data_IF_573371257676
#
_entry.id   IF_573371257676
#
_cell.length_a   1.000
_cell.length_b   1.000
_cell.length_c   1.000
_cell.angle_alpha   90.00
_cell.angle_beta   90.00
_cell.angle_gamma   90.00
#
_symmetry.space_group_name_H-M   'P 1'
#
loop_
_entity.id
_entity.type
_entity.pdbx_description
1 polymer ?
#
# COMPACT_ATOMS: atom_id res chain seq x y z
N UNK A 1 53.00 14.89 -22.44
CA UNK A 1 52.31 15.01 -21.81
C UNK A 1 50.74 14.67 -21.66
N UNK A 2 50.25 13.63 -21.01
CA UNK A 2 48.96 13.31 -21.18
C UNK A 2 48.42 13.12 -20.16
N UNK A 3 47.14 14.32 -20.77
CA UNK A 3 46.36 14.46 -19.63
C UNK A 3 45.57 13.49 -19.10
N UNK A 4 45.04 13.57 -17.78
CA UNK A 4 44.06 12.48 -17.26
C UNK A 4 42.41 12.94 -17.15
N UNK A 5 41.65 12.46 -17.49
CA UNK A 5 40.46 12.55 -17.26
C UNK A 5 39.67 12.94 -15.69
N UNK A 6 39.21 13.97 -15.19
CA UNK A 6 38.66 14.26 -14.12
C UNK A 6 37.57 13.48 -14.26
N UNK A 7 37.24 12.58 -13.15
CA UNK A 7 36.16 11.82 -13.07
C UNK A 7 35.25 12.33 -12.08
N UNK A 8 33.64 12.98 -13.08
CA UNK A 8 32.82 14.06 -11.78
C UNK A 8 32.07 12.63 -11.50
N UNK A 9 32.37 12.93 -9.80
CA UNK A 9 31.37 11.83 -8.75
C UNK A 9 30.03 12.84 -9.24
N UNK A 10 28.72 12.07 -9.82
CA UNK A 10 27.80 12.37 -9.10
C UNK A 10 27.26 11.95 -8.05
N UNK A 11 27.42 12.69 -6.83
CA UNK A 11 26.62 12.69 -5.63
C UNK A 11 25.31 12.44 -6.14
N UNK A 12 24.74 10.95 -6.37
CA UNK A 12 23.17 10.05 -6.70
C UNK A 12 22.50 10.89 -4.90
N UNK A 13 21.76 11.74 -4.78
CA UNK A 13 21.22 12.25 -3.84
C UNK A 13 20.52 11.27 -3.55
N UNK A 14 20.52 11.12 -1.92
CA UNK A 14 19.79 10.65 -1.31
C UNK A 14 18.02 11.42 -1.53
N UNK A 15 17.09 10.95 -1.82
CA UNK A 15 15.71 11.00 -1.76
C UNK A 15 15.67 10.59 -0.38
N UNK A 16 15.71 11.32 0.60
CA UNK A 16 15.26 11.19 2.39
C UNK A 16 13.87 10.95 1.61
N UNK A 17 12.89 10.21 2.54
CA UNK A 17 11.43 9.95 2.62
C UNK A 17 11.43 11.07 3.38
N UNK A 18 10.39 12.26 2.66
CA UNK A 18 10.03 13.08 3.62
C UNK A 18 9.33 12.92 5.17
N UNK A 19 9.80 13.23 5.95
CA UNK A 19 9.31 12.99 7.75
C UNK A 19 8.13 12.61 7.63
N UNK A 20 7.50 11.47 8.05
CA UNK A 20 6.34 11.89 8.38
C UNK A 20 6.32 12.41 9.73
N UNK A 21 5.94 14.18 10.04
CA UNK A 21 6.61 14.84 11.38
C UNK A 21 5.38 14.15 11.79
N UNK A 22 5.36 13.56 12.99
CA UNK A 22 4.77 13.39 14.19
C UNK A 22 4.06 14.56 14.37
N UNK A 23 3.08 15.29 13.56
CA UNK A 23 2.30 16.22 14.25
C UNK A 23 1.49 15.74 15.25
N UNK A 24 0.76 16.25 16.57
CA UNK A 24 0.22 16.11 17.06
C UNK A 24 -1.14 15.33 17.04
N UNK A 25 -1.37 14.21 17.45
CA UNK A 25 -2.77 13.82 16.10
C UNK A 25 -4.09 14.50 16.95
N UNK A 26 -3.70 15.55 17.38
CA UNK A 26 -5.15 16.76 17.95
C UNK A 26 -5.11 17.61 16.31
N UNK A 27 -4.38 18.08 15.97
CA UNK A 27 -3.98 18.28 14.14
C UNK A 27 -4.92 17.33 13.03
N UNK A 28 -5.21 16.22 13.03
CA UNK A 28 -5.61 15.93 11.93
C UNK A 28 -6.97 15.17 12.43
N UNK A 29 -7.74 15.08 11.61
CA UNK A 29 -9.33 14.11 11.16
C UNK A 29 -9.24 13.44 10.15
N UNK A 30 -9.52 12.18 10.29
CA UNK A 30 -9.21 11.23 9.17
C UNK A 30 -10.86 10.58 8.91
N UNK A 31 -11.06 10.81 7.95
CA UNK A 31 -12.75 10.15 7.41
C UNK A 31 -12.69 9.22 6.77
N UNK A 32 -12.89 7.64 7.16
CA UNK A 32 -13.16 7.12 6.59
C UNK A 32 -14.37 6.73 5.55
N UNK A 33 -14.27 6.84 4.55
CA UNK A 33 -15.35 7.03 3.17
C UNK A 33 -15.58 5.62 2.50
N UNK A 34 -16.73 5.65 1.46
CA UNK A 34 -16.65 4.85 0.35
C UNK A 34 -17.08 5.27 -0.64
N UNK A 35 -16.71 4.95 -1.43
CA UNK A 35 -16.85 5.23 -3.06
C UNK A 35 -17.89 4.10 -3.89
N UNK A 36 -19.06 4.24 -4.56
CA UNK A 36 -19.68 3.24 -5.12
C UNK A 36 -19.04 3.38 -6.73
N UNK A 37 -18.66 2.24 -7.31
CA UNK A 37 -18.39 1.99 -8.48
C UNK A 37 -19.38 1.75 -9.33
N UNK A 38 -19.59 1.76 -10.41
CA UNK A 38 -19.06 3.25 -11.34
C UNK A 38 -19.52 4.76 -10.65
N UNK A 39 -20.58 4.47 -10.49
CA UNK A 39 -21.43 5.99 -10.14
C UNK A 39 -20.00 7.06 -9.32
N UNK A 40 -19.45 7.07 -8.54
CA UNK A 40 -18.45 7.80 -7.73
C UNK A 40 -19.44 8.63 -6.58
N UNK A 41 -20.41 7.84 -6.24
CA UNK A 41 -21.06 8.04 -5.11
C UNK A 41 -20.31 8.02 -3.68
N UNK A 42 -20.22 8.91 -3.02
CA UNK A 42 -19.22 8.95 -1.98
C UNK A 42 -20.09 9.09 -0.43
N UNK A 43 -19.90 7.98 0.58
CA UNK A 43 -20.51 8.00 1.80
C UNK A 43 -19.67 8.01 2.84
N UNK A 44 -19.51 8.65 3.93
CA UNK A 44 -18.97 8.77 5.43
C UNK A 44 -19.38 7.41 6.01
N UNK A 45 -18.54 6.79 6.30
CA UNK A 45 -18.65 5.44 7.51
C UNK A 45 -18.25 6.28 8.53
N UNK A 46 -17.22 6.75 8.91
CA UNK A 46 -16.83 6.79 9.86
C UNK A 46 -15.80 8.18 10.33
N UNK A 47 -15.76 9.02 11.15
CA UNK A 47 -14.33 10.15 11.79
C UNK A 47 -14.44 10.05 12.77
N UNK A 48 -13.22 10.48 12.61
CA UNK A 48 -12.60 10.46 14.42
C UNK A 48 -11.33 12.00 14.18
N UNK A 49 -10.93 12.24 15.29
CA UNK A 49 -9.95 13.40 15.44
C UNK A 49 -9.05 12.93 15.77
N UNK A 50 -8.20 11.95 14.97
CA UNK A 50 -6.80 10.85 15.32
C UNK A 50 -6.90 10.55 13.74
N UNK A 51 -5.14 10.46 13.42
CA UNK A 51 -4.98 9.72 12.35
C UNK A 51 -4.57 8.36 12.43
N UNK A 52 -5.35 8.16 11.60
CA UNK A 52 -6.15 6.43 11.13
C UNK A 52 -6.03 6.40 9.69
N UNK A 53 -5.65 5.22 9.18
CA UNK A 53 -5.19 4.78 7.31
C UNK A 53 -5.31 3.61 6.83
N UNK A 54 -5.14 3.36 5.76
CA UNK A 54 -4.94 2.51 5.28
C UNK A 54 -6.17 0.82 5.51
N UNK A 55 -7.38 1.81 4.92
CA UNK A 55 -8.55 1.02 5.21
C UNK A 55 -8.87 -0.70 4.52
N UNK A 56 -8.79 -1.80 5.33
CA UNK A 56 -8.68 -3.02 4.26
C UNK A 56 -10.14 -3.79 4.75
N UNK A 57 -10.81 -4.11 4.14
CA UNK A 57 -12.31 -4.46 4.19
C UNK A 57 -12.15 -5.72 4.39
N UNK A 58 -13.06 -6.59 4.59
CA UNK A 58 -13.12 -7.93 5.59
C UNK A 58 -13.47 -8.60 4.34
N UNK A 59 -13.47 -10.18 4.04
CA UNK A 59 -13.81 -10.60 2.73
C UNK A 59 -15.41 -11.25 3.02
N UNK A 60 -15.90 -10.95 4.32
CA UNK A 60 -17.43 -11.26 4.34
C UNK A 60 -18.46 -9.76 4.64
N UNK A 61 -17.55 -8.50 4.14
CA UNK A 61 -17.71 -7.07 4.23
C UNK A 61 -18.14 -6.40 5.17
N UNK A 62 -18.30 -7.14 6.72
CA UNK A 62 -18.98 -6.70 7.87
C UNK A 62 -17.83 -5.61 8.62
N UNK A 63 -17.06 -5.48 8.17
CA UNK A 63 -16.25 -4.87 8.49
C UNK A 63 -14.83 -4.15 8.03
N UNK A 64 -13.74 -3.19 8.49
CA UNK A 64 -12.43 -2.59 8.10
C UNK A 64 -11.10 -2.87 9.03
N UNK A 65 -10.62 -3.33 8.76
CA UNK A 65 -9.35 -3.14 9.50
C UNK A 65 -8.30 -1.68 9.22
N UNK A 66 -7.98 -1.23 9.78
CA UNK A 66 -7.49 0.28 9.19
C UNK A 66 -5.67 0.09 10.32
N UNK A 67 -4.99 0.83 10.14
CA UNK A 67 -3.75 1.26 11.08
C UNK A 67 -3.88 2.80 12.08
N UNK A 68 -3.42 2.69 13.11
CA UNK A 68 -3.44 4.05 14.00
C UNK A 68 -2.19 3.68 14.60
N UNK A 69 -1.24 4.68 14.66
CA UNK A 69 -0.07 4.77 15.78
C UNK A 69 0.43 3.30 16.05
N UNK A 70 0.63 2.91 14.88
CA UNK A 70 1.70 1.16 14.87
C UNK A 70 0.81 0.58 15.72
N UNK A 71 -0.75 0.27 15.55
CA UNK A 71 -1.33 -0.76 15.66
C UNK A 71 -2.55 -0.64 14.78
N UNK A 72 -3.03 -1.83 14.77
CA UNK A 72 -4.25 -2.27 13.82
C UNK A 72 -5.85 -1.94 14.86
N UNK A 73 -6.96 -1.82 13.86
CA UNK A 73 -8.21 -1.49 14.67
C UNK A 73 -8.90 -1.94 13.34
N UNK A 74 -9.97 -2.90 14.21
CA UNK A 74 -11.44 -3.52 13.07
C UNK A 74 -12.50 -2.17 13.48
N UNK A 75 -13.38 -1.54 12.62
CA UNK A 75 -13.99 -0.92 12.86
C UNK A 75 -15.83 -1.61 11.90
N UNK A 76 -16.47 -1.74 12.96
CA UNK A 76 -17.75 -1.98 11.65
C UNK A 76 -17.93 -1.25 10.42
N UNK A 77 -18.29 -1.70 9.45
CA UNK A 77 -18.55 -1.46 7.98
C UNK A 77 -20.11 -0.88 8.23
N UNK A 78 -20.65 -1.19 8.99
CA UNK A 78 -22.46 -0.32 9.35
C UNK A 78 -21.97 -0.20 10.85
N UNK A 79 -22.69 0.98 10.83
CA UNK A 79 -23.09 1.24 12.37
C UNK A 79 -21.67 1.83 13.52
N UNK A 80 -20.55 2.29 12.78
CA UNK A 80 -19.09 2.63 13.30
C UNK A 80 -19.24 3.39 14.29
N UNK A 81 -19.08 2.81 15.40
CA UNK A 81 -18.92 4.17 16.59
C UNK A 81 -17.74 4.46 17.45
N UNK A 82 -16.57 3.43 17.22
CA UNK A 82 -15.27 3.37 17.90
C UNK A 82 -14.82 2.07 17.23
N UNK A 83 -13.26 2.51 17.22
CA UNK A 83 -11.95 1.84 16.62
C UNK A 83 -11.36 0.42 17.59
N UNK A 84 -11.70 -0.58 17.69
CA UNK A 84 -11.68 -1.69 18.40
C UNK A 84 -9.89 -2.42 17.94
N UNK A 85 -8.84 -2.40 19.07
CA UNK A 85 -7.44 -2.93 18.29
C UNK A 85 -7.73 -4.57 18.69
N UNK A 86 -6.96 -5.01 17.59
CA UNK A 86 -6.68 -6.04 17.59
C UNK A 86 -5.00 -6.42 18.09
N UNK A 87 -5.49 -7.23 18.84
CA UNK A 87 -3.64 -7.44 19.24
C UNK A 87 -3.26 -8.19 18.27
N UNK A 88 -1.66 -7.55 18.36
CA UNK A 88 -0.13 -8.07 17.62
C UNK A 88 0.96 -8.22 18.56
N UNK A 89 0.48 -8.45 19.84
CA UNK A 89 1.69 -8.95 20.82
C UNK A 89 2.74 -7.86 20.63
N UNK A 90 4.00 -8.47 20.28
CA UNK A 90 5.42 -7.47 20.05
C UNK A 90 5.05 -6.65 19.13
N UNK A 91 3.98 -6.99 18.19
CA UNK A 91 4.56 -5.85 16.99
C UNK A 91 3.45 -4.63 17.12
N UNK A 92 4.18 -3.65 17.56
CA UNK A 92 4.06 -2.30 18.31
C UNK A 92 3.92 -0.89 17.37
N UNK A 93 4.76 -1.34 16.20
CA UNK A 93 5.00 -0.41 15.06
C UNK A 93 4.60 -1.18 13.76
N UNK A 94 3.22 -1.21 13.81
CA UNK A 94 2.85 -1.66 12.44
C UNK A 94 2.55 -0.49 11.82
N UNK A 95 3.05 -0.91 10.14
CA UNK A 95 2.79 0.61 9.61
C UNK A 95 1.67 0.23 8.72
N UNK A 96 1.51 1.14 7.25
CA UNK A 96 -0.03 1.01 6.62
C UNK A 96 -0.33 -0.35 6.01
N UNK A 97 0.86 -1.13 5.65
CA UNK A 97 0.72 -2.10 4.86
C UNK A 97 0.77 -3.12 5.18
N UNK A 98 -0.46 -3.62 5.47
CA UNK A 98 -1.58 -4.75 5.92
C UNK A 98 -2.63 -5.31 5.22
N UNK A 99 -3.12 -6.30 5.54
CA UNK A 99 -4.14 -7.32 4.79
C UNK A 99 -4.64 -8.29 5.20
N UNK A 100 -5.83 -8.80 4.68
CA UNK A 100 -6.44 -9.73 5.37
C UNK A 100 -6.29 -11.22 4.27
N UNK A 101 -5.94 -12.15 4.41
CA UNK A 101 -5.68 -13.55 3.76
C UNK A 101 -7.08 -13.40 2.70
N UNK A 102 -6.88 -14.38 2.13
CA UNK A 102 -8.15 -14.55 0.96
C UNK A 102 -9.59 -15.70 1.58
N UNK A 103 -9.11 -16.60 2.37
CA UNK A 103 -9.42 -17.37 2.76
C UNK A 103 -10.70 -16.54 4.34
N UNK A 104 -9.98 -15.64 4.65
CA UNK A 104 -10.45 -14.52 5.79
C UNK A 104 -9.70 -14.80 6.70
N UNK A 105 -8.84 -15.65 7.35
CA UNK A 105 -8.34 -16.42 8.41
C UNK A 105 -7.10 -15.78 9.04
N UNK A 106 -6.27 -15.23 7.89
CA UNK A 106 -4.82 -14.79 8.36
C UNK A 106 -4.88 -12.99 8.39
N UNK A 107 -4.23 -12.33 8.79
CA UNK A 107 -3.50 -10.93 8.58
C UNK A 107 -2.08 -11.18 8.63
N UNK A 108 -1.51 -10.13 7.40
CA UNK A 108 0.13 -10.09 7.09
C UNK A 108 0.11 -8.44 7.30
N UNK A 109 1.02 -8.58 8.08
CA UNK A 109 0.99 -6.95 8.45
C UNK A 109 3.15 -7.12 8.62
N UNK A 110 3.09 -5.39 8.26
CA UNK A 110 4.75 -4.78 8.44
C UNK A 110 4.93 -4.29 9.57
N UNK A 111 5.70 -4.42 10.32
CA UNK A 111 6.26 -4.30 11.53
C UNK A 111 7.67 -3.85 11.30
N UNK A 112 8.07 -3.26 11.73
CA UNK A 112 9.52 -2.20 12.30
C UNK A 112 10.04 -2.87 13.62
N UNK A 113 11.10 -3.52 14.02
CA UNK A 113 11.79 -4.37 14.89
C UNK A 113 12.45 -3.24 15.48
N UNK A 114 12.55 -2.13 15.53
CA UNK A 114 13.53 -1.15 15.83
C UNK A 114 14.17 -0.93 16.87
N UNK A 115 14.98 -1.65 18.10
CA UNK A 115 15.01 -1.83 19.12
C UNK A 115 16.72 -1.94 18.93
N UNK A 116 16.91 -1.48 17.98
CA UNK A 116 18.41 -1.25 17.49
C UNK A 116 18.71 -0.11 16.50
N UNK A 117 17.83 0.90 16.12
CA UNK A 117 18.05 2.15 15.66
C UNK A 117 17.22 3.33 16.48
N UNK A 118 18.49 4.03 16.51
CA UNK A 118 18.39 5.09 17.83
C UNK A 118 17.68 6.17 17.36
N UNK A 119 17.34 6.79 16.13
CA UNK A 119 16.89 7.31 15.30
C UNK A 119 15.78 6.51 14.38
N UNK A 120 14.23 7.43 15.42
CA UNK A 120 13.36 7.84 14.67
C UNK A 120 13.01 7.64 13.16
N UNK A 121 13.93 8.69 12.32
CA UNK A 121 13.84 8.49 11.30
C UNK A 121 14.03 7.75 9.95
N UNK A 122 14.48 6.50 10.74
CA UNK A 122 14.97 5.65 9.40
C UNK A 122 14.30 3.68 10.66
N UNK A 123 13.65 4.25 10.65
CA UNK A 123 12.85 2.90 12.19
C UNK A 123 12.09 1.80 10.36
N UNK A 124 12.17 2.52 9.48
CA UNK A 124 11.18 1.77 8.44
C UNK A 124 12.46 0.92 7.55
N UNK A 125 13.80 0.90 8.03
CA UNK A 125 14.11 0.89 7.57
C UNK A 125 14.57 -1.30 8.32
N UNK A 126 13.90 -1.64 9.21
CA UNK A 126 13.98 -3.01 10.01
C UNK A 126 12.58 -3.45 9.74
N UNK A 127 12.08 -2.42 8.76
CA UNK A 127 10.62 -3.25 8.44
C UNK A 127 10.61 -5.04 8.21
N UNK A 128 9.45 -5.62 8.49
CA UNK A 128 9.64 -7.12 7.97
C UNK A 128 7.82 -7.73 7.94
N UNK A 129 7.52 -8.36 7.23
CA UNK A 129 6.57 -8.85 7.07
C UNK A 129 6.09 -10.15 8.31
N UNK A 130 4.93 -10.10 8.87
CA UNK A 130 4.95 -11.05 10.03
C UNK A 130 3.21 -11.43 9.80
N UNK A 131 2.98 -12.32 9.85
CA UNK A 131 1.63 -13.07 9.67
C UNK A 131 0.99 -13.66 10.85
N UNK A 132 -0.34 -13.68 11.42
CA UNK A 132 -0.89 -13.91 12.63
C UNK A 132 -2.43 -14.18 12.45
N UNK A 133 -3.18 -15.00 13.17
CA UNK A 133 -4.59 -15.35 12.79
C UNK A 133 -5.29 -14.09 13.09
N UNK A 134 -6.71 -13.66 12.33
CA UNK A 134 -7.49 -12.60 12.45
C UNK A 134 -8.00 -11.85 13.25
N UNK A 135 -8.20 -12.98 14.40
CA UNK A 135 -8.19 -12.22 15.77
C UNK A 135 -7.18 -11.88 16.33
N UNK A 136 -6.24 -11.91 16.11
CA UNK A 136 -4.96 -11.21 16.63
C UNK A 136 -4.10 -12.11 17.29
N UNK A 137 -2.86 -12.20 17.58
CA UNK A 137 -1.76 -13.04 18.39
C UNK A 137 -1.31 -12.54 19.17
N UNK A 138 -0.43 -12.60 20.07
CA UNK A 138 0.32 -12.37 20.81
C UNK A 138 2.08 -12.71 20.35
N UNK A 139 2.24 -13.60 19.67
CA UNK A 139 3.29 -14.03 18.84
C UNK A 139 2.89 -14.25 17.06
N UNK A 140 3.32 -13.09 16.37
CA UNK A 140 3.01 -13.43 15.19
C UNK A 140 4.45 -13.58 14.70
N UNK A 141 4.36 -14.68 13.79
CA UNK A 141 5.34 -15.37 13.02
C UNK A 141 6.17 -14.21 11.47
N UNK A 142 7.24 -14.20 11.92
CA UNK A 142 7.65 -13.73 10.64
C UNK A 142 7.75 -14.39 9.19
N UNK A 143 7.77 -13.58 8.52
CA UNK A 143 7.73 -14.45 7.22
C UNK A 143 9.12 -13.78 5.97
N UNK A 144 9.34 -12.97 6.05
CA UNK A 144 10.36 -12.31 5.11
C UNK A 144 12.15 -12.28 5.83
N UNK A 145 12.86 -13.03 5.41
CA UNK A 145 14.10 -12.80 5.92
C UNK A 145 15.09 -11.54 6.00
N UNK A 146 15.09 -10.71 4.57
CA UNK A 146 15.38 -9.20 4.16
C UNK A 146 14.60 -8.06 4.88
N UNK A 147 14.96 -7.16 5.64
CA UNK A 147 14.47 -5.96 5.52
C UNK A 147 15.07 -4.68 4.55
N UNK A 148 14.14 -3.57 4.58
CA UNK A 148 13.10 -3.56 4.71
C UNK A 148 12.12 -4.19 4.01
N UNK A 149 11.01 -4.72 4.33
CA UNK A 149 10.02 -5.21 3.39
C UNK A 149 8.96 -4.85 3.92
N UNK A 150 8.07 -4.52 3.04
CA UNK A 150 6.48 -3.90 3.01
C UNK A 150 5.75 -4.82 2.42
N UNK A 151 4.47 -5.17 2.95
CA UNK A 151 3.30 -6.25 2.08
C UNK A 151 2.61 -5.12 1.89
N UNK A 152 1.35 -5.87 0.77
CA UNK A 152 1.47 -5.26 0.00
C UNK A 152 -0.20 -6.38 -0.38
N UNK A 153 0.48 -7.54 -1.15
CA UNK A 153 -0.91 -8.55 -1.70
C UNK A 153 -0.32 -9.62 -1.25
N UNK A 154 -1.83 -10.86 -1.11
CA UNK A 154 -1.87 -12.27 -1.29
C UNK A 154 -2.06 -12.61 -2.35
N UNK A 155 -1.64 -14.01 -2.76
CA UNK A 155 -1.58 -14.77 -3.87
C UNK A 155 -3.58 -15.13 -3.63
N UNK A 156 -4.43 -15.26 -4.80
CA UNK A 156 -5.74 -15.39 -4.86
C UNK A 156 -5.83 -16.83 -3.64
N UNK A 157 -4.78 -18.02 -3.69
CA UNK A 157 -4.65 -19.36 -3.45
C UNK A 157 -4.31 -19.41 -2.13
N UNK A 158 -4.18 -17.85 -1.58
CA UNK A 158 -3.38 -17.41 -0.31
C UNK A 158 -1.90 -18.53 0.29
N UNK A 159 -1.18 -18.81 -0.67
CA UNK A 159 -0.40 -19.39 -0.62
C UNK A 159 1.31 -18.38 -1.08
N UNK A 160 0.93 -17.33 -1.64
CA UNK A 160 2.26 -16.47 -1.73
C UNK A 160 1.87 -14.78 -1.30
N UNK A 161 3.22 -14.25 -0.51
CA UNK A 161 2.70 -13.03 -0.35
C UNK A 161 3.28 -12.09 -1.67
N UNK A 162 3.14 -11.23 -1.85
CA UNK A 162 3.75 -9.97 -2.94
C UNK A 162 4.03 -8.99 -2.10
N UNK A 163 5.13 -7.69 -2.15
CA UNK A 163 6.22 -7.38 -1.03
C UNK A 163 7.11 -6.03 -1.81
N UNK A 164 7.31 -5.03 -1.23
CA UNK A 164 8.14 -4.50 -2.13
C UNK A 164 9.28 -4.49 -0.74
N UNK A 165 10.03 -4.65 -1.49
CA UNK A 165 11.82 -4.74 -0.53
C UNK A 165 12.80 -3.73 -1.04
N UNK A 166 13.67 -3.33 0.05
CA UNK A 166 14.77 -2.69 -0.75
C UNK A 166 16.24 -3.86 -0.72
N UNK A 167 16.51 -4.30 -1.68
CA UNK A 167 17.84 -5.30 -1.94
C UNK A 167 18.82 -4.37 -3.22
N UNK A 168 20.39 -4.36 -2.09
CA UNK A 168 20.61 -4.23 -3.07
C UNK A 168 21.14 -2.46 -3.55
N UNK A 169 19.73 -1.64 -2.68
CA UNK A 169 20.23 0.01 -2.54
C UNK A 169 18.57 -0.10 -3.36
N UNK A 170 18.15 -0.80 -3.87
CA UNK A 170 16.49 -0.30 -4.91
C UNK A 170 15.53 -0.75 -4.55
N UNK A 171 14.47 -0.31 -4.37
CA UNK A 171 13.19 -1.09 -4.28
C UNK A 171 12.54 -1.69 -4.95
N UNK A 172 12.35 -2.94 -5.13
CA UNK A 172 11.39 -3.60 -5.92
C UNK A 172 10.19 -4.69 -5.63
N UNK A 173 9.38 -5.06 -6.61
CA UNK A 173 8.70 -6.23 -5.86
C UNK A 173 9.02 -7.71 -5.71
N UNK A 174 8.89 -8.54 -4.64
CA UNK A 174 9.34 -9.45 -4.64
C UNK A 174 7.83 -10.36 -4.40
N UNK A 175 8.07 -11.82 -4.16
CA UNK A 175 7.07 -12.98 -3.86
C UNK A 175 7.77 -13.79 -2.98
N UNK A 176 7.30 -14.20 -1.91
CA UNK A 176 7.72 -15.00 -0.84
C UNK A 176 6.69 -16.11 -0.43
N UNK A 177 6.33 -17.09 -0.34
CA UNK A 177 5.80 -18.37 0.45
C UNK A 177 5.34 -17.86 1.68
N UNK A 178 4.11 -18.26 1.47
CA UNK A 178 3.36 -17.81 3.11
C UNK A 178 4.13 -18.58 4.14
N UNK A 179 4.78 -19.34 3.89
CA UNK A 179 5.61 -20.19 4.93
C UNK A 179 6.64 -19.64 5.42
N UNK A 180 7.47 -18.49 4.54
CA UNK A 180 8.79 -18.12 4.43
C UNK A 180 9.52 -19.00 3.86
N UNK A 181 10.87 -18.67 3.35
CA UNK A 181 11.84 -19.44 2.39
C UNK A 181 12.49 -18.40 1.81
N UNK A 182 13.17 -18.42 0.42
CA UNK A 182 13.41 -17.71 -0.53
C UNK A 182 12.81 -17.01 -0.91
N UNK A 183 13.07 -15.62 -1.13
CA UNK A 183 12.62 -14.47 -2.06
C UNK A 183 12.65 -14.25 -3.41
N UNK A 184 11.78 -14.18 -4.15
CA UNK A 184 12.39 -14.45 -5.57
C UNK A 184 11.78 -12.52 -6.07
N UNK A 185 13.00 -11.77 -6.19
CA UNK A 185 12.99 -10.58 -7.30
C UNK A 185 12.03 -10.64 -8.65
N UNK A 186 10.81 -10.22 -8.66
CA UNK A 186 9.83 -10.13 -9.59
C UNK A 186 10.22 -8.71 -10.63
N UNK A 187 10.80 -7.51 -10.29
CA UNK A 187 11.63 -6.18 -10.88
C UNK A 187 12.58 -5.70 -10.94
N UNK A 188 12.94 -5.65 -11.77
CA UNK A 188 14.42 -4.99 -11.80
C UNK A 188 14.25 -3.65 -12.76
N UNK A 189 13.67 -3.26 -13.07
CA UNK A 189 13.52 -1.70 -14.19
C UNK A 189 14.28 -0.62 -12.47
N UNK A 190 15.50 0.24 -13.05
CA UNK A 190 15.96 1.07 -12.29
C UNK A 190 14.48 2.36 -11.85
N UNK A 191 14.75 2.61 -11.24
CA UNK A 191 13.74 3.51 -10.25
C UNK A 191 12.97 2.50 -8.61
N UNK A 192 11.49 3.37 -8.19
CA UNK A 192 10.89 2.96 -7.49
C UNK A 192 9.68 1.63 -7.96
N UNK A 193 9.51 0.51 -7.56
CA UNK A 193 8.62 -0.05 -7.95
C UNK A 193 8.03 -0.57 -6.41
N UNK A 194 6.39 -0.18 -6.66
CA UNK A 194 6.04 -0.60 -5.48
C UNK A 194 4.06 -0.88 -5.44
N UNK A 195 3.49 -0.98 -4.26
CA UNK A 195 1.83 -1.19 -4.07
C UNK A 195 1.61 -2.47 -4.99
N UNK A 196 2.13 -4.19 -4.95
CA UNK A 196 1.82 -5.12 -5.98
C UNK A 196 0.70 -5.41 -5.14
N UNK A 197 -0.34 -5.71 -6.04
CA UNK A 197 -1.61 -6.52 -5.78
C UNK A 197 -1.89 -7.31 -6.84
N UNK A 198 -2.15 -8.88 -6.11
CA UNK A 198 -2.46 -9.92 -7.21
C UNK A 198 -4.06 -9.55 -7.84
N UNK A 199 -4.35 -9.76 -9.49
CA UNK A 199 -5.36 -10.03 -9.75
C UNK A 199 -6.06 -11.18 -9.31
N UNK A 200 -7.88 -10.88 -9.03
CA UNK A 200 -8.59 -11.85 -8.28
C UNK A 200 -8.61 -13.61 -9.16
N UNK A 201 -7.98 -13.64 -10.45
CA UNK A 201 -7.66 -14.81 -10.54
C UNK A 201 -6.51 -15.23 -11.22
N UNK A 202 -5.37 -14.73 -10.52
CA UNK A 202 -3.74 -14.67 -10.19
C UNK A 202 -3.15 -14.71 -11.51
N UNK A 203 -3.59 -14.71 -12.83
CA UNK A 203 -2.98 -14.77 -13.51
C UNK A 203 -1.83 -12.96 -13.94
N UNK A 204 -2.30 -11.80 -13.31
CA UNK A 204 -1.34 -10.90 -12.83
C UNK A 204 -1.05 -10.20 -11.75
N UNK A 205 0.02 -9.62 -11.77
CA UNK A 205 0.26 -8.57 -10.14
C UNK A 205 -0.12 -7.43 -10.78
N UNK A 206 -0.68 -6.44 -10.55
CA UNK A 206 -0.81 -4.70 -10.76
C UNK A 206 0.31 -4.14 -9.93
N UNK A 207 0.82 -2.93 -10.18
CA UNK A 207 1.84 -2.91 -9.35
C UNK A 207 1.98 -1.17 -9.88
N UNK A 208 3.11 0.07 -9.07
CA UNK A 208 3.01 1.19 -9.78
C UNK A 208 4.36 1.02 -9.79
N UNK A 209 5.10 1.70 -10.75
CA UNK A 209 6.73 1.71 -11.28
C UNK A 209 7.09 2.91 -11.68
N UNK A 210 8.17 4.05 -11.33
CA UNK A 210 9.08 4.89 -12.17
C UNK A 210 9.60 4.70 -13.15
N UNK A 211 9.64 3.13 -13.21
CA UNK A 211 10.69 2.93 -14.80
C UNK A 211 10.29 3.65 -16.07
N UNK A 212 9.53 4.45 -16.10
CA UNK A 212 9.37 4.71 -17.40
C UNK A 212 9.70 6.74 -17.60
N UNK A 213 10.41 7.13 -15.75
CA UNK A 213 10.52 8.27 -15.53
C UNK A 213 9.44 9.07 -15.21
N UNK A 214 8.34 8.49 -14.33
CA UNK A 214 7.04 9.04 -13.77
C UNK A 214 6.18 7.91 -13.07
N UNK A 215 5.89 8.14 -11.90
CA UNK A 215 5.55 6.87 -11.38
C UNK A 215 3.70 6.43 -11.88
N UNK A 216 3.30 5.03 -12.70
CA UNK A 216 2.79 5.15 -13.64
C UNK A 216 1.99 3.43 -12.93
N UNK A 217 1.13 2.78 -13.48
CA UNK A 217 0.50 2.10 -13.02
C UNK A 217 1.14 0.84 -14.15
N UNK A 218 1.05 -0.35 -13.52
CA UNK A 218 1.69 -1.47 -14.65
C UNK A 218 1.14 -2.36 -14.08
N UNK A 219 1.38 -3.87 -14.92
CA UNK A 219 1.36 -5.12 -14.80
C UNK A 219 1.78 -6.00 -15.11
N UNK A 220 2.14 -6.98 -14.54
CA UNK A 220 3.19 -8.40 -15.02
C UNK A 220 2.64 -9.64 -14.39
N UNK A 221 3.39 -10.58 -15.08
CA UNK A 221 2.77 -12.40 -14.89
C UNK A 221 3.33 -12.37 -13.71
N UNK A 222 2.86 -13.78 -12.70
CA UNK A 222 3.15 -13.61 -11.17
C UNK A 222 4.81 -14.49 -11.35
N UNK A 223 5.48 -14.55 -12.01
CA UNK A 223 6.36 -14.75 -12.37
C UNK A 223 7.64 -14.01 -12.85
N UNK A 224 7.13 -12.38 -12.77
CA UNK A 224 7.45 -11.29 -13.22
C UNK A 224 7.88 -11.16 -14.47
N UNK A 225 7.66 -11.87 -15.57
CA UNK A 225 7.24 -11.97 -16.93
C UNK A 225 6.44 -10.67 -17.56
N UNK A 226 6.55 -10.38 -18.92
CA UNK A 226 5.22 -9.75 -19.25
C UNK A 226 5.22 -8.40 -19.12
N UNK A 227 6.22 -7.69 -18.13
CA UNK A 227 5.76 -6.26 -17.71
C UNK A 227 5.11 -5.47 -18.67
N UNK A 228 4.24 -4.49 -18.83
CA UNK A 228 3.44 -3.87 -19.75
C UNK A 228 3.00 -2.33 -18.60
N UNK A 229 3.00 -0.95 -18.81
CA UNK A 229 2.82 -0.08 -18.68
C UNK A 229 1.51 0.09 -18.96
N UNK A 230 0.24 0.35 -18.06
CA UNK A 230 -1.16 0.57 -18.30
C UNK A 230 -1.59 2.20 -18.23
N UNK A 231 -0.91 3.33 -17.49
CA UNK A 231 -1.12 4.37 -17.63
C UNK A 231 -0.03 5.57 -17.92
N UNK A 232 -0.62 6.14 -18.39
CA UNK A 232 0.59 7.30 -19.25
C UNK A 232 0.24 9.17 -19.42
N UNK A 233 -0.61 9.33 -18.08
CA UNK A 233 -1.24 10.74 -18.36
C UNK A 233 -0.36 11.28 -17.28
N UNK A 234 -1.11 13.07 -17.00
CA UNK A 234 -0.34 13.99 -16.16
C UNK A 234 -0.22 13.59 -14.34
N UNK A 235 -1.00 12.37 -13.97
CA UNK A 235 -0.99 12.14 -13.14
C UNK A 235 0.32 11.18 -12.50
N UNK A 236 0.62 10.91 -11.10
CA UNK A 236 1.37 10.70 -10.38
C UNK A 236 0.07 9.46 -9.89
N UNK A 237 0.63 7.62 -10.23
CA UNK A 237 -0.23 6.71 -9.86
C UNK A 237 0.21 5.43 -9.25
N UNK A 238 -0.54 5.50 -7.67
CA UNK A 238 0.10 4.76 -7.30
C UNK A 238 -1.14 3.89 -6.54
N UNK A 239 -0.96 2.86 -5.72
CA UNK A 239 -1.10 1.63 -4.96
C UNK A 239 -2.71 1.36 -5.88
N UNK A 240 -2.49 0.43 -7.24
CA UNK A 240 -3.80 -0.28 -7.92
C UNK A 240 -4.28 -1.33 -7.34
N UNK A 241 -5.31 -1.42 -7.24
CA UNK A 241 -6.08 -2.54 -6.59
C UNK A 241 -7.21 -3.07 -7.08
N UNK A 242 -7.17 -4.59 -7.85
CA UNK A 242 -7.86 -4.87 -8.87
C UNK A 242 -9.41 -5.31 -7.73
N UNK A 243 -10.58 -5.26 -9.11
CA UNK A 243 -11.78 -5.18 -8.11
C UNK A 243 -11.65 -6.94 -7.90
N UNK A 244 -12.25 -7.53 -6.93
CA UNK A 244 -12.36 -9.09 -6.75
C UNK A 244 -13.59 -9.49 -7.97
N UNK A 245 -13.93 -9.24 -9.06
CA UNK A 245 -14.70 -9.21 -10.13
C UNK A 245 -13.65 -9.41 -11.48
N UNK A 246 -12.47 -9.03 -10.84
CA UNK A 246 -11.39 -8.65 -12.20
C UNK A 246 -11.62 -8.22 -12.81
N UNK A 247 -13.09 -6.93 -12.80
CA UNK A 247 -13.05 -5.98 -14.19
C UNK A 247 -12.68 -4.71 -14.19
N UNK A 248 -11.88 -4.20 -12.93
CA UNK A 248 -11.81 -2.83 -12.23
C UNK A 248 -10.31 -3.01 -11.74
N UNK A 249 -9.69 -1.74 -12.14
CA UNK A 249 -8.64 -1.33 -11.53
C UNK A 249 -8.77 0.13 -10.78
N UNK A 250 -8.93 0.07 -9.03
CA UNK A 250 -9.00 1.60 -8.74
C UNK A 250 -7.54 1.81 -7.80
N UNK A 251 -6.93 3.13 -8.31
CA UNK A 251 -5.97 3.76 -7.56
C UNK A 251 -5.34 5.07 -7.51
N UNK A 252 -4.85 5.54 -6.90
CA UNK A 252 -4.74 7.00 -5.96
C UNK A 252 -3.75 7.76 -7.15
N UNK A 253 -4.24 8.66 -7.64
CA UNK A 253 -3.70 9.52 -8.35
C UNK A 253 -2.93 10.96 -7.83
N UNK A 254 -1.79 11.07 -7.59
CA UNK A 254 -1.41 12.70 -6.96
C UNK A 254 -1.51 13.54 -7.95
N UNK A 255 -2.17 14.65 -8.33
CA UNK A 255 -2.42 15.69 -9.24
C UNK A 255 -1.48 16.29 -9.72
N UNK A 256 -0.26 16.35 -8.59
CA UNK A 256 1.17 16.94 -8.72
C UNK A 256 1.98 15.88 -8.38
N UNK A 257 2.97 15.66 -10.04
CA UNK A 257 4.21 14.97 -9.42
C UNK A 257 5.04 14.78 -8.45
N UNK A 258 5.05 13.79 -7.58
CA UNK A 258 5.83 13.82 -6.21
C UNK A 258 6.96 13.10 -6.58
N UNK A 259 8.23 12.67 -7.73
CA UNK A 259 8.76 11.82 -8.16
C UNK A 259 8.65 10.08 -7.78
N UNK A 260 9.76 9.83 -6.92
CA UNK A 260 9.39 8.24 -6.10
C UNK A 260 9.09 8.60 -5.00
N UNK A 261 8.17 9.28 -4.41
CA UNK A 261 7.58 9.34 -2.89
C UNK A 261 6.51 9.64 -3.24
N UNK A 262 5.77 8.65 -2.03
CA UNK A 262 3.73 8.93 -2.03
C UNK A 262 3.49 10.01 -0.85
N UNK A 263 4.04 11.31 -0.78
CA UNK A 263 3.80 12.25 0.52
C UNK A 263 2.13 11.56 1.29
N UNK A 264 1.95 11.57 2.72
CA UNK A 264 0.80 12.04 3.10
C UNK A 264 0.53 13.64 3.28
N UNK A 265 -0.77 13.94 2.85
CA UNK A 265 -1.23 15.94 2.82
C UNK A 265 -0.89 16.33 1.51
N UNK A 266 -1.52 15.71 0.57
CA UNK A 266 -1.67 15.70 -0.88
C UNK A 266 -2.72 16.30 -1.60
N UNK A 267 -2.86 17.17 -2.60
CA UNK A 267 -4.20 16.78 -3.00
C UNK A 267 -3.78 15.58 -4.13
N UNK A 268 -4.98 14.64 -4.05
CA UNK A 268 -5.24 13.43 -4.75
C UNK A 268 -6.62 13.05 -5.01
N UNK A 269 -6.92 11.82 -6.23
CA UNK A 269 -8.13 11.49 -6.45
C UNK A 269 -8.24 10.15 -6.67
N UNK A 270 -9.22 9.48 -6.36
CA UNK A 270 -9.07 7.40 -6.86
C UNK A 270 -9.08 7.88 -8.69
N UNK A 271 -8.63 6.93 -9.32
CA UNK A 271 -9.41 6.71 -10.54
C UNK A 271 -9.44 5.44 -10.98
N UNK A 272 -10.71 5.35 -11.72
CA UNK A 272 -10.94 3.72 -12.31
C UNK A 272 -10.55 3.32 -13.37
N UNK A 273 -9.71 2.41 -13.59
CA UNK A 273 -9.63 1.85 -14.78
C UNK A 273 -10.23 0.60 -15.21
N UNK A 274 -11.33 0.77 -16.09
CA UNK A 274 -11.92 -0.93 -16.89
C UNK A 274 -10.51 -1.48 -17.51
N UNK A 275 -10.71 -2.88 -17.21
CA UNK A 275 -10.12 -3.61 -17.80
C UNK A 275 -10.63 -4.48 -19.18
N UNK A 276 -11.66 -4.47 -19.10
CA UNK A 276 -12.19 -4.86 -20.48
C UNK A 276 -11.61 -3.79 -22.09
N UNK A 277 -11.82 -2.69 -21.87
CA UNK A 277 -11.09 -1.43 -22.67
C UNK A 277 -9.67 -0.76 -22.13
N UNK A 278 -9.48 -0.71 -21.39
CA UNK A 278 -8.17 0.15 -20.67
C UNK A 278 -8.31 1.80 -20.44
N UNK A 279 -9.78 1.90 -20.57
CA UNK A 279 -10.68 3.37 -20.65
C UNK A 279 -10.56 3.58 -18.63
N UNK A 280 -9.72 4.50 -18.37
CA UNK A 280 -9.74 5.39 -17.22
C UNK A 280 -10.63 6.89 -16.91
N UNK A 281 -10.89 6.84 -15.81
CA UNK A 281 -11.92 7.86 -15.26
C UNK A 281 -11.54 8.53 -14.20
N UNK A 282 -12.23 9.37 -13.69
CA UNK A 282 -12.02 10.27 -12.06
C UNK A 282 -13.16 9.30 -11.95
N UNK A 283 -12.88 8.65 -10.10
CA UNK A 283 -14.15 8.06 -9.84
C UNK A 283 -14.31 8.98 -8.50
N UNK A 284 -13.11 9.84 -7.94
CA UNK A 284 -13.72 11.21 -7.06
C UNK A 284 -13.21 12.02 -7.06
N UNK A 285 -14.02 13.47 -7.09
CA UNK A 285 -13.40 14.60 -6.80
C UNK A 285 -12.24 14.74 -6.04
N UNK A 286 -10.92 15.78 -6.37
CA UNK A 286 -9.94 15.91 -5.69
C UNK A 286 -9.97 16.05 -4.25
N UNK A 287 -9.37 15.63 -3.48
CA UNK A 287 -9.37 15.66 -1.81
C UNK A 287 -8.10 15.77 -1.19
N UNK A 288 -7.67 15.90 -0.07
CA UNK A 288 -6.26 15.97 1.03
C UNK A 288 -6.53 14.44 1.66
N UNK A 289 -5.60 14.29 0.74
CA UNK A 289 -5.13 12.52 1.09
C UNK A 289 -3.42 12.00 0.75
N UNK A 290 -3.28 11.00 0.33
CA UNK A 290 -1.86 10.58 -0.47
C UNK A 290 -1.80 9.39 0.74
N UNK A 291 -0.37 9.41 1.24
CA UNK A 291 -0.06 7.78 1.98
C UNK A 291 -1.13 7.82 2.72
N UNK A 292 -1.36 6.37 3.50
CA UNK A 292 -2.64 5.91 4.43
C UNK A 292 -4.25 5.99 3.56
N UNK A 293 -4.24 6.68 2.51
CA UNK A 293 -5.43 6.81 1.37
C UNK A 293 -5.95 5.24 1.12
N UNK A 294 -4.81 4.73 0.45
CA UNK A 294 -5.66 3.42 -0.08
C UNK A 294 -4.53 2.41 -0.49
N UNK A 295 -3.14 2.62 0.52
CA UNK A 295 -2.41 1.93 0.16
C UNK A 295 -2.23 0.33 0.50
N UNK A 296 -3.71 -0.19 0.96
CA UNK A 296 -3.82 -1.40 1.03
C UNK A 296 -5.54 -2.23 -0.14
N UNK A 297 -5.50 -3.23 -0.46
CA UNK A 297 -6.56 -3.78 -1.05
C UNK A 297 -7.67 -3.32 -0.09
N UNK A 298 -8.82 -2.55 -0.60
CA UNK A 298 -9.80 -2.25 -0.37
C UNK A 298 -11.59 -1.63 -0.57
N UNK A 299 -11.41 -2.45 -1.81
CA UNK A 299 -12.87 -3.11 -2.19
C UNK A 299 -13.61 -3.78 -1.22
N UNK A 300 -15.00 -3.75 -1.33
CA UNK A 300 -15.49 -4.62 -0.67
C UNK A 300 -16.35 -5.86 -1.56
N UNK A 301 -16.47 -6.75 -1.18
CA UNK A 301 -16.40 -8.47 -1.75
C UNK A 301 -17.10 -8.59 -3.06
N UNK A 302 -18.29 -7.94 -2.90
CA UNK A 302 -19.67 -7.38 -4.28
C UNK A 302 -18.54 -6.51 -5.53
N UNK A 303 -17.69 -6.01 -5.15
CA UNK A 303 -16.70 -5.29 -6.28
C UNK A 303 -17.60 -3.81 -6.84
N UNK A 304 -18.63 -3.51 -5.51
CA UNK A 304 -19.48 -2.12 -5.73
C UNK A 304 -18.71 -1.45 -4.95
N UNK A 305 -18.29 -1.53 -4.25
CA UNK A 305 -17.68 -0.35 -3.39
C UNK A 305 -16.12 -0.12 -3.08
N UNK A 306 -15.47 1.00 -2.81
CA UNK A 306 -13.79 1.49 -2.26
C UNK A 306 -13.80 2.13 -0.89
N UNK A 307 -13.19 1.54 -0.16
CA UNK A 307 -13.23 2.26 1.04
C UNK A 307 -11.54 3.23 0.55
N UNK A 308 -11.71 4.45 1.50
CA UNK A 308 -10.36 5.34 1.37
C UNK A 308 -10.57 5.89 3.07
N UNK A 309 -9.56 6.32 3.01
CA UNK A 309 -8.96 7.66 4.09
C UNK A 309 -8.84 8.94 3.50
N UNK A 310 -9.56 9.87 3.74
CA UNK A 310 -9.56 11.24 3.71
C UNK A 310 -9.10 11.99 4.58
N UNK A 311 -8.38 13.11 4.72
CA UNK A 311 -8.11 14.19 5.77
C UNK A 311 -8.56 15.07 6.21
N UNK A 312 -8.83 15.59 7.15
CA UNK A 312 -8.69 17.58 7.15
C UNK A 312 -7.68 17.89 8.19
N UNK A 313 -7.18 19.17 8.16
CA UNK A 313 -6.30 19.22 9.20
C UNK A 313 -7.08 20.78 9.73
N UNK A 314 -6.67 20.79 10.83
CA UNK A 314 -7.63 21.79 12.33
C UNK A 314 -6.27 22.86 12.71
#
# INVERSE_FOLDING_TARGET
>A
MLATPTRLLFLSGLVVPTRVLCQSDSTIRSMLRTVEVPSGHIETVYVEDRHFEAPNWSRDGTFFIVNSRGHLYRLPAEGATHLKEIPTGFASRVNNDHGISPDGKLLAISHSAAELISDSAQDWLASSIYILPLSGSQAPRKVTTGAPSFWHGWSPDGKTLVFVGRRNGEFDIYAIAVTGGEERRLTTCPGLDDGPDYAPDGQFIYYNSYCSGKMEIWRMRPDGSGAEQLTHDVTADWFPHPSPDGRWVVYLAYLEDQGEAHPFGKQVKLRLMDLRDASVRDLTPPFFGGQGTINVPSWSPDSRRVAFVAYEMR
#
